data_IF_425926559624
#
_entry.id   IF_425926559624
#
_cell.length_a   1.000
_cell.length_b   1.000
_cell.length_c   1.000
_cell.angle_alpha   90.00
_cell.angle_beta   90.00
_cell.angle_gamma   90.00
#
_symmetry.space_group_name_H-M   'P 1'
#
loop_
_entity.id
_entity.type
_entity.pdbx_description
1 polymer ?
#
# COMPACT_ATOMS: atom_id res chain seq x y z
N UNK A 1 10.27 -10.49 0.99
CA UNK A 1 9.70 -9.54 1.77
C UNK A 1 8.70 -8.30 1.30
N UNK A 2 7.61 -8.33 0.87
CA UNK A 2 7.55 -6.78 0.92
C UNK A 2 7.14 -6.21 1.62
N UNK A 3 8.07 -4.75 1.85
CA UNK A 3 7.56 -3.67 3.31
C UNK A 3 6.03 -2.99 2.90
N UNK A 4 5.34 -2.29 3.25
CA UNK A 4 4.84 -1.46 2.64
C UNK A 4 4.46 -0.23 3.42
N UNK A 5 5.58 -0.27 4.33
CA UNK A 5 6.11 1.31 4.40
C UNK A 5 7.28 1.89 3.17
N UNK A 6 7.70 1.28 2.59
CA UNK A 6 9.28 1.41 1.61
C UNK A 6 8.23 1.52 0.15
N UNK A 7 6.83 1.50 -0.19
CA UNK A 7 6.01 1.61 -1.26
C UNK A 7 5.65 3.25 -0.73
N UNK A 8 5.26 3.24 0.03
CA UNK A 8 4.93 5.00 0.36
C UNK A 8 5.92 6.10 0.20
N UNK A 9 7.56 5.96 0.73
CA UNK A 9 7.88 6.52 0.00
C UNK A 9 8.09 6.93 -0.93
N UNK A 10 8.76 5.54 -1.95
CA UNK A 10 8.55 5.97 -3.50
C UNK A 10 7.67 6.91 -4.01
N UNK A 11 8.05 7.65 -5.23
CA UNK A 11 7.40 8.66 -6.04
C UNK A 11 6.48 7.80 -6.87
N UNK A 12 5.12 8.73 -7.38
CA UNK A 12 4.08 8.18 -8.19
C UNK A 12 4.92 7.62 -9.47
N UNK A 13 5.77 8.45 -10.06
CA UNK A 13 6.65 7.44 -11.48
C UNK A 13 7.56 6.46 -11.11
N UNK A 14 7.89 6.25 -10.04
CA UNK A 14 8.96 4.89 -9.77
C UNK A 14 7.43 3.68 -9.19
N UNK A 15 6.13 4.26 -8.66
CA UNK A 15 5.41 3.24 -8.25
C UNK A 15 4.69 2.75 -10.06
N UNK A 16 4.17 3.96 -10.63
CA UNK A 16 3.61 3.97 -12.26
C UNK A 16 4.79 3.05 -13.15
N UNK A 17 5.90 2.75 -12.67
CA UNK A 17 7.07 1.93 -13.45
C UNK A 17 6.84 0.74 -12.63
N UNK A 18 6.78 0.61 -11.51
CA UNK A 18 6.60 -1.02 -10.97
C UNK A 18 5.91 -1.24 -11.06
N UNK A 19 4.52 -0.94 -11.43
CA UNK A 19 3.12 -1.12 -11.92
C UNK A 19 3.39 -1.71 -13.12
N UNK A 20 4.01 -1.12 -14.13
CA UNK A 20 4.10 -2.02 -15.47
C UNK A 20 4.90 -2.74 -15.43
N UNK A 21 5.89 -2.91 -14.71
CA UNK A 21 7.07 -4.11 -14.72
C UNK A 21 6.24 -5.95 -14.09
N UNK A 22 5.40 -5.34 -13.44
CA UNK A 22 4.49 -6.20 -12.26
C UNK A 22 3.34 -6.67 -13.52
N UNK A 23 3.28 -6.16 -14.72
CA UNK A 23 1.87 -6.72 -15.52
C UNK A 23 0.61 -5.74 -15.32
N UNK A 24 0.50 -4.90 -14.33
CA UNK A 24 -0.65 -3.66 -14.10
C UNK A 24 -0.92 -3.13 -15.20
N UNK A 25 -2.12 -2.64 -16.36
CA UNK A 25 -2.47 -1.94 -17.12
C UNK A 25 -3.17 -1.04 -16.12
N UNK A 26 -3.60 0.53 -17.22
CA UNK A 26 -4.31 1.32 -16.59
C UNK A 26 -3.78 1.99 -15.38
N UNK A 27 -2.82 2.29 -15.10
CA UNK A 27 -2.15 2.98 -13.94
C UNK A 27 -2.16 4.63 -14.35
N UNK A 28 -2.62 4.80 -15.72
CA UNK A 28 -2.49 6.79 -16.16
C UNK A 28 -3.47 6.87 -15.14
N UNK A 29 -3.48 8.01 -14.27
CA UNK A 29 -4.97 8.54 -13.80
C UNK A 29 -4.82 8.36 -12.19
N UNK A 30 -4.25 6.84 -11.99
CA UNK A 30 -4.38 6.28 -10.39
C UNK A 30 -3.72 7.53 -9.69
N UNK A 31 -4.28 7.53 -8.57
CA UNK A 31 -3.52 8.08 -7.14
C UNK A 31 -2.34 7.57 -6.65
N UNK A 32 -1.76 8.15 -5.89
CA UNK A 32 -0.83 7.23 -4.80
C UNK A 32 -1.09 6.29 -4.00
N UNK A 33 -2.29 5.99 -3.18
CA UNK A 33 -2.90 5.22 -2.83
C UNK A 33 -3.60 3.84 -3.44
N UNK A 34 -4.13 4.18 -4.56
CA UNK A 34 -4.53 3.47 -5.50
C UNK A 34 -3.70 2.70 -6.17
N UNK A 35 -2.40 3.13 -6.75
CA UNK A 35 -1.07 2.47 -7.37
C UNK A 35 -0.40 1.39 -6.01
N UNK A 36 -0.17 1.83 -4.65
CA UNK A 36 0.56 1.01 -3.83
C UNK A 36 -0.86 -0.26 -3.71
N UNK A 37 -1.76 0.41 -3.54
CA UNK A 37 -2.81 -0.81 -3.25
C UNK A 37 -2.44 -1.87 -4.52
N UNK A 38 -2.66 -1.44 -5.90
CA UNK A 38 -2.22 -2.82 -6.85
C UNK A 38 -1.16 -3.31 -6.68
N UNK A 39 -0.23 -2.70 -6.41
CA UNK A 39 1.50 -3.14 -6.98
C UNK A 39 1.15 -4.52 -5.16
N UNK A 40 0.47 -3.88 -4.54
CA UNK A 40 1.01 -5.25 -3.16
C UNK A 40 -0.56 -6.11 -3.33
N UNK A 41 -1.54 -6.05 -3.80
CA UNK A 41 -2.48 -6.70 -5.01
C UNK A 41 -1.68 -7.61 -5.80
N UNK A 42 -1.69 -7.25 -6.82
CA UNK A 42 -0.51 -8.04 -7.88
C UNK A 42 0.56 -8.78 -6.96
N UNK A 43 1.55 -8.85 -5.99
CA UNK A 43 2.06 -9.21 -5.09
C UNK A 43 1.95 -10.43 -4.59
N UNK A 44 0.91 -9.89 -3.97
CA UNK A 44 -0.30 -11.14 -3.02
C UNK A 44 -0.45 -12.04 -3.96
N UNK A 45 -0.92 -11.99 -5.03
CA UNK A 45 -1.48 -13.13 -5.91
C UNK A 45 -0.06 -13.75 -6.30
N UNK A 46 1.01 -13.13 -6.45
CA UNK A 46 2.30 -14.24 -7.02
C UNK A 46 2.64 -14.81 -5.58
N UNK A 47 2.03 -14.46 -4.59
CA UNK A 47 2.56 -15.52 -2.94
C UNK A 47 3.55 -14.52 -1.93
N UNK A 48 3.87 -13.49 -2.63
CA UNK A 48 5.05 -12.44 -1.35
C UNK A 48 4.15 -12.70 -0.21
N UNK A 49 4.92 -12.53 0.90
CA UNK A 49 4.41 -12.14 2.03
C UNK A 49 4.53 -10.78 2.30
N UNK A 50 3.02 -10.11 2.29
CA UNK A 50 3.03 -8.38 3.01
C UNK A 50 3.72 -8.41 4.61
N UNK A 51 4.38 -7.61 4.83
CA UNK A 51 4.71 -7.11 6.12
C UNK A 51 3.78 -5.93 6.18
N UNK A 52 3.58 -5.30 6.69
CA UNK A 52 3.22 -4.43 7.34
C UNK A 52 2.70 -4.10 8.81
N UNK A 53 3.37 -2.77 9.22
CA UNK A 53 3.71 -2.48 10.75
C UNK A 53 2.85 -0.98 10.91
N UNK A 54 2.56 -0.44 12.07
CA UNK A 54 1.59 0.54 12.83
C UNK A 54 1.27 0.70 13.97
N UNK A 55 0.50 1.60 14.01
CA UNK A 55 -0.02 1.85 15.76
C UNK A 55 -1.39 0.78 15.37
N UNK A 56 -1.66 0.21 16.38
CA UNK A 56 -2.96 -0.50 16.28
C UNK A 56 -4.11 0.74 17.30
N UNK A 57 -4.97 1.18 16.34
CA UNK A 57 -6.39 1.66 17.03
C UNK A 57 -7.73 1.01 16.92
N UNK A 58 -8.04 0.88 18.22
CA UNK A 58 -8.85 -0.30 18.43
C UNK A 58 -10.35 0.74 18.73
N UNK A 59 -11.35 0.28 17.45
CA UNK A 59 -12.77 0.99 17.84
C UNK A 59 -13.68 0.30 18.80
N UNK A 60 -14.45 1.19 19.26
CA UNK A 60 -15.63 0.75 20.38
C UNK A 60 -16.23 -0.65 19.93
N UNK A 61 -16.33 -0.56 18.66
CA UNK A 61 -17.14 -2.03 18.22
C UNK A 61 -15.99 -2.96 18.39
N UNK A 62 -14.84 -2.84 18.45
CA UNK A 62 -14.41 -4.31 18.89
C UNK A 62 -13.44 -4.67 18.00
N UNK A 63 -13.18 -3.83 17.20
CA UNK A 63 -12.68 -4.15 15.47
C UNK A 63 -11.16 -2.92 15.87
N UNK A 64 -10.09 -3.75 14.95
CA UNK A 64 -9.14 -1.98 14.93
C UNK A 64 -8.20 -2.42 13.85
N UNK A 65 -7.60 -1.17 13.32
CA UNK A 65 -6.60 -0.82 12.52
C UNK A 65 -5.43 -0.52 12.58
N UNK A 66 -4.38 -0.81 12.04
CA UNK A 66 -3.10 -0.44 11.93
C UNK A 66 -3.04 1.06 11.05
N UNK A 67 -2.91 2.41 12.25
CA UNK A 67 -2.46 3.61 11.63
C UNK A 67 -0.69 3.63 11.37
N UNK A 68 -1.09 3.99 10.15
CA UNK A 68 0.41 5.06 9.96
C UNK A 68 0.92 6.68 10.14
N UNK A 69 1.96 6.79 10.63
CA UNK A 69 2.19 8.15 11.64
C UNK A 69 1.79 9.25 10.82
N UNK A 70 2.19 9.17 8.94
CA UNK A 70 2.09 9.76 7.76
C UNK A 70 0.82 10.11 7.47
N UNK A 71 -0.31 9.55 7.88
CA UNK A 71 -1.65 10.05 7.35
C UNK A 71 -2.45 11.06 8.58
N UNK A 72 -1.84 10.94 9.66
CA UNK A 72 -1.73 12.02 10.39
C UNK A 72 -3.30 12.01 11.31
N UNK A 73 -3.54 10.17 11.53
CA UNK A 73 -4.42 9.70 12.07
C UNK A 73 -5.88 10.52 11.46
N UNK A 74 -6.06 11.17 10.30
CA UNK A 74 -7.11 11.69 9.75
C UNK A 74 -8.04 10.82 9.33
N UNK A 75 -9.58 10.57 9.74
CA UNK A 75 -10.29 9.78 8.75
C UNK A 75 -10.57 9.75 7.19
#
# INVERSE_FOLDING_TARGET
>A
MLEMASLKEKRVSELTQMAKEIGIDGTSGLTKQELIFQILKAKLETGDVLHAEGVLEILPDGFGFLRFPENRYLP
#
